data_IF_835003159098
#
_entry.id   IF_835003159098
#
_cell.length_a   1.000
_cell.length_b   1.000
_cell.length_c   1.000
_cell.angle_alpha   90.00
_cell.angle_beta   90.00
_cell.angle_gamma   90.00
#
_symmetry.space_group_name_H-M   'P 1'
#
loop_
_entity.id
_entity.type
_entity.pdbx_description
1 polymer ?
#
# COMPACT_ATOMS: atom_id res chain seq x y z
N UNK A 1 -7.30 -10.95 -7.50
CA UNK A 1 -7.07 -10.46 -6.23
C UNK A 1 -7.23 -9.37 -5.81
N UNK A 2 -8.07 -8.43 -7.10
CA UNK A 2 -8.82 -7.24 -6.36
C UNK A 2 -10.26 -7.53 -5.88
N UNK A 3 -11.19 -8.85 -6.40
CA UNK A 3 -12.35 -9.14 -5.67
C UNK A 3 -12.00 -10.01 -4.76
N UNK A 4 -10.77 -10.76 -4.81
CA UNK A 4 -10.59 -11.55 -3.14
C UNK A 4 -10.45 -10.69 -1.66
N UNK A 5 -9.92 -9.63 -2.45
CA UNK A 5 -9.42 -8.33 -1.52
C UNK A 5 -11.03 -7.42 -0.94
N UNK A 6 -11.94 -7.07 -1.65
CA UNK A 6 -13.33 -6.55 -2.09
C UNK A 6 -14.11 -7.71 -0.89
N UNK A 7 -14.13 -8.63 -1.68
CA UNK A 7 -15.01 -9.85 -0.65
C UNK A 7 -14.33 -10.20 0.67
N UNK A 8 -13.14 -10.15 1.10
CA UNK A 8 -12.90 -10.55 2.38
C UNK A 8 -12.94 -8.90 2.85
N UNK A 9 -12.70 -7.68 2.73
CA UNK A 9 -13.45 -6.46 3.05
C UNK A 9 -14.91 -6.59 3.88
N UNK A 10 -15.68 -7.45 2.72
CA UNK A 10 -17.39 -6.81 2.84
C UNK A 10 -17.52 -7.94 3.89
N UNK A 11 -16.84 -9.26 3.64
CA UNK A 11 -16.73 -10.52 5.03
C UNK A 11 -16.13 -9.88 6.33
N UNK A 12 -15.71 -9.79 6.78
CA UNK A 12 -15.11 -8.79 7.68
C UNK A 12 -15.79 -7.88 8.22
N UNK A 13 -16.35 -6.47 7.43
CA UNK A 13 -17.49 -6.02 7.86
C UNK A 13 -18.90 -5.99 8.03
N UNK A 14 -19.31 -7.09 7.43
CA UNK A 14 -20.43 -8.16 8.11
C UNK A 14 -20.48 -8.81 9.54
N UNK A 15 -19.05 -8.91 9.84
CA UNK A 15 -18.69 -10.24 10.79
C UNK A 15 -18.77 -8.50 11.98
N UNK A 16 -18.51 -7.05 11.38
CA UNK A 16 -18.88 -6.06 12.64
C UNK A 16 -17.20 -5.23 13.03
N UNK A 17 -16.56 -5.87 11.84
CA UNK A 17 -14.77 -5.32 12.63
C UNK A 17 -14.91 -3.78 12.60
N UNK A 18 -14.19 -3.57 13.70
CA UNK A 18 -13.74 -2.47 14.25
C UNK A 18 -12.62 -1.79 14.15
N UNK A 19 -11.41 -2.41 13.71
CA UNK A 19 -10.65 -1.75 12.71
C UNK A 19 -9.84 -3.48 12.04
N UNK A 20 -8.70 -2.79 11.38
CA UNK A 20 -8.34 -3.59 10.31
C UNK A 20 -7.07 -3.49 10.35
N UNK A 21 -5.80 -4.96 10.18
CA UNK A 21 -4.51 -5.05 9.85
C UNK A 21 -4.60 -5.46 8.72
N UNK A 22 -3.73 -4.57 7.73
CA UNK A 22 -3.75 -5.33 6.38
C UNK A 22 -1.92 -5.89 6.52
N UNK A 23 -1.60 -6.77 5.89
CA UNK A 23 -0.29 -7.35 6.01
C UNK A 23 0.51 -7.38 4.66
N UNK A 24 1.17 -6.44 4.58
CA UNK A 24 2.16 -6.66 2.77
C UNK A 24 3.69 -6.42 2.98
N UNK A 25 4.15 -7.35 4.59
CA UNK A 25 5.04 -7.78 4.68
C UNK A 25 5.60 -8.85 3.88
N UNK A 26 7.03 -9.00 3.50
CA UNK A 26 7.31 -9.88 1.70
C UNK A 26 6.82 -9.98 0.99
N UNK A 27 6.03 -9.18 0.34
CA UNK A 27 4.65 -8.96 -0.73
C UNK A 27 5.89 -7.81 -1.85
N UNK A 28 6.28 -8.82 -2.67
CA UNK A 28 7.12 -7.87 -4.11
C UNK A 28 6.09 -6.89 -4.77
N UNK A 29 4.91 -7.00 -4.29
CA UNK A 29 4.06 -6.03 -5.11
C UNK A 29 3.18 -6.55 -5.99
N UNK A 30 2.41 -6.48 -7.62
CA UNK A 30 1.70 -6.87 -8.23
C UNK A 30 1.38 -5.81 -9.47
N UNK A 31 0.54 -5.93 -10.37
CA UNK A 31 -0.19 -5.46 -11.06
C UNK A 31 -0.54 -3.47 -10.95
N UNK A 32 -0.12 -2.68 -10.92
CA UNK A 32 -0.76 -1.02 -11.11
C UNK A 32 -1.96 -1.35 -10.64
N UNK A 33 -2.66 -1.24 -12.08
CA UNK A 33 -4.04 -1.42 -11.81
C UNK A 33 -4.91 -1.77 -10.78
N UNK A 34 -4.58 -2.99 -10.37
CA UNK A 34 -5.21 -4.37 -9.35
C UNK A 34 -4.98 -3.31 -7.97
N UNK A 35 -3.85 -2.70 -7.74
CA UNK A 35 -3.51 -2.06 -6.33
C UNK A 35 -4.42 -0.98 -6.42
N UNK A 36 -4.33 -0.11 -7.75
CA UNK A 36 -5.39 1.17 -7.97
C UNK A 36 -6.99 0.59 -7.28
N UNK A 37 -7.34 -0.13 -8.35
CA UNK A 37 -8.80 -0.90 -7.97
C UNK A 37 -9.02 -1.31 -6.64
N UNK A 38 -7.74 -1.68 -5.87
CA UNK A 38 -8.20 -2.29 -3.95
C UNK A 38 -8.08 -1.06 -3.25
N UNK A 39 -7.06 -0.03 -3.71
CA UNK A 39 -7.51 1.03 -2.87
C UNK A 39 -8.79 2.52 -2.86
N UNK A 40 -8.98 2.06 -4.44
CA UNK A 40 -10.47 2.82 -4.38
C UNK A 40 -11.56 2.12 -4.13
N UNK A 41 -11.41 0.95 -3.60
CA UNK A 41 -12.33 0.45 -2.62
C UNK A 41 -12.27 0.85 -1.22
N UNK A 42 -11.40 1.42 -1.13
CA UNK A 42 -11.10 1.71 0.99
C UNK A 42 -11.00 3.27 0.91
N UNK A 43 -10.07 3.84 0.42
CA UNK A 43 -10.31 5.27 0.00
C UNK A 43 -11.26 6.13 -0.25
N UNK A 44 -11.04 7.27 0.26
CA UNK A 44 -12.08 8.40 -0.28
C UNK A 44 -11.60 8.79 -1.93
N UNK A 45 -12.57 8.93 -2.83
CA UNK A 45 -12.24 9.88 -3.87
C UNK A 45 -11.15 10.64 -4.43
N UNK A 46 -10.35 10.45 -4.92
CA UNK A 46 -9.05 11.37 -5.47
C UNK A 46 -7.78 10.41 -6.22
N UNK A 47 -6.86 11.26 -6.02
CA UNK A 47 -5.65 10.62 -6.85
C UNK A 47 -5.05 9.53 -6.00
N UNK A 48 -4.80 8.57 -6.73
CA UNK A 48 -4.25 7.09 -5.91
C UNK A 48 -3.04 6.62 -5.99
N UNK A 49 -2.54 7.16 -7.09
CA UNK A 49 -1.02 7.07 -8.17
C UNK A 49 -0.97 7.70 -9.16
N UNK A 50 0.09 8.47 -9.37
CA UNK A 50 0.20 8.58 -10.48
C UNK A 50 1.89 8.50 -11.38
N UNK A 51 1.68 7.78 -12.32
CA UNK A 51 3.37 7.70 -13.28
C UNK A 51 3.39 8.87 -14.04
N UNK A 52 5.02 8.86 -14.22
CA UNK A 52 5.79 10.07 -15.50
C UNK A 52 6.66 9.57 -15.58
N UNK A 53 6.89 9.97 -16.88
CA UNK A 53 7.79 9.31 -17.75
C UNK A 53 9.03 10.68 -18.15
N UNK A 54 9.88 9.96 -18.53
CA UNK A 54 11.51 10.67 -18.67
C UNK A 54 11.02 12.60 -19.48
N UNK A 55 10.07 11.93 -20.43
CA UNK A 55 9.29 13.33 -21.11
C UNK A 55 8.82 13.96 -20.02
N UNK A 56 7.81 13.73 -18.84
CA UNK A 56 7.51 14.81 -18.39
C UNK A 56 5.71 14.34 -18.19
N UNK A 57 5.33 13.54 -19.18
CA UNK A 57 4.11 13.09 -19.32
C UNK A 57 3.67 12.30 -18.30
N UNK A 58 2.38 13.03 -17.65
CA UNK A 58 2.28 12.41 -16.57
C UNK A 58 0.53 11.57 -16.65
N UNK A 59 0.36 9.83 -15.99
CA UNK A 59 -1.03 9.44 -16.06
C UNK A 59 -1.02 9.63 -14.25
N UNK A 60 -2.51 9.57 -14.60
CA UNK A 60 -3.03 9.33 -12.99
C UNK A 60 -3.86 8.35 -12.53
N UNK A 61 -4.39 7.56 -11.99
CA UNK A 61 -4.89 6.66 -11.39
C UNK A 61 -5.54 7.36 -10.36
N UNK A 62 -6.79 7.34 -10.40
CA UNK A 62 -7.68 7.75 -9.28
C UNK A 62 -8.66 7.22 -8.91
N UNK A 63 -9.34 7.15 -7.58
CA UNK A 63 -10.51 6.61 -6.98
C UNK A 63 -11.97 7.29 -7.57
N UNK A 64 -13.16 6.44 -8.36
CA UNK A 64 -13.85 6.89 -8.90
C UNK A 64 -15.47 6.55 -8.38
N UNK A 65 -15.31 5.01 -7.48
CA UNK A 65 -16.15 4.37 -6.56
C UNK A 65 -16.76 5.67 -5.48
N UNK A 66 -17.70 5.53 -4.88
CA UNK A 66 -18.04 6.03 -3.62
C UNK A 66 -17.87 5.24 -2.37
N UNK A 67 -17.21 4.45 -2.55
CA UNK A 67 -17.17 3.39 -0.99
C UNK A 67 -15.63 4.21 -0.44
N UNK A 68 -15.94 3.56 1.09
CA UNK A 68 -14.78 4.15 1.90
C UNK A 68 -14.76 3.13 2.87
N UNK A 69 -14.17 2.84 3.50
CA UNK A 69 -13.53 1.99 4.48
C UNK A 69 -13.58 3.40 6.18
N UNK A 70 -14.43 3.50 6.55
CA UNK A 70 -14.35 4.23 7.34
C UNK A 70 -13.94 3.55 8.95
N UNK A 71 -13.13 2.68 9.02
CA UNK A 71 -12.22 2.53 10.51
C UNK A 71 -11.22 2.67 10.72
N UNK A 72 -10.20 2.76 11.57
CA UNK A 72 -9.17 2.41 12.30
C UNK A 72 -7.99 1.28 11.32
N UNK A 73 -7.27 2.02 10.82
CA UNK A 73 -6.60 0.97 10.13
C UNK A 73 -4.99 0.87 10.25
N UNK A 74 -4.38 0.19 10.22
CA UNK A 74 -2.56 -0.36 10.45
C UNK A 74 -1.89 -0.81 8.89
N UNK A 75 -0.94 -0.57 8.22
CA UNK A 75 -0.33 -1.84 7.30
C UNK A 75 0.60 -1.96 7.78
N UNK A 76 1.16 -3.17 8.18
CA UNK A 76 2.46 -4.17 8.22
C UNK A 76 3.37 -3.99 7.23
N UNK A 77 4.69 -3.08 6.88
CA UNK A 77 5.44 -3.21 5.76
C UNK A 77 6.77 -4.04 6.21
N UNK A 78 8.02 -4.24 5.22
CA UNK A 78 8.91 -4.37 5.71
C UNK A 78 10.05 -4.30 4.27
N UNK A 79 11.48 -4.36 4.47
CA UNK A 79 12.14 -3.99 3.10
C UNK A 79 12.05 -5.36 2.07
N UNK A 80 11.42 -5.96 2.27
CA UNK A 80 10.91 -6.69 1.12
C UNK A 80 9.40 -6.61 0.40
N UNK A 81 8.86 -5.63 1.17
CA UNK A 81 7.21 -5.14 0.51
C UNK A 81 7.79 -4.18 -0.64
N UNK A 82 7.69 -3.93 -1.74
CA UNK A 82 8.25 -3.39 -3.07
C UNK A 82 6.97 -3.39 -4.20
N UNK A 83 7.17 -2.23 -4.68
CA UNK A 83 6.54 -1.78 -5.88
C UNK A 83 4.85 -1.75 -5.42
N UNK A 84 4.07 -2.46 -6.00
CA UNK A 84 2.48 -2.34 -5.82
C UNK A 84 2.30 -2.40 -4.17
N UNK A 85 3.12 -2.94 -3.86
CA UNK A 85 2.72 -2.91 -2.18
C UNK A 85 3.68 -1.49 -1.51
N UNK A 86 4.20 -0.44 -2.39
CA UNK A 86 4.95 0.67 -1.74
C UNK A 86 3.71 1.80 -2.50
N UNK A 87 2.87 1.23 -3.33
CA UNK A 87 2.28 2.26 -4.03
C UNK A 87 1.02 2.06 -2.81
N UNK A 88 0.26 1.17 -2.26
CA UNK A 88 -0.60 0.50 -1.69
C UNK A 88 -0.71 1.18 -0.14
N UNK A 89 1.27 1.42 0.51
CA UNK A 89 1.32 1.88 1.80
C UNK A 89 1.22 3.12 1.59
N UNK A 90 2.39 3.59 0.62
CA UNK A 90 2.27 5.04 0.13
C UNK A 90 1.22 6.03 0.05
N UNK A 91 -0.04 5.33 -0.61
CA UNK A 91 -1.33 6.13 -0.58
C UNK A 91 -2.14 6.05 0.82
N UNK A 92 -2.36 5.03 1.52
CA UNK A 92 -2.80 4.71 2.67
C UNK A 92 -1.88 5.87 3.39
N UNK A 93 -1.03 6.01 3.54
CA UNK A 93 0.05 7.23 4.70
C UNK A 93 -0.52 8.85 4.03
N UNK A 94 -0.37 8.97 3.02
CA UNK A 94 -0.77 9.95 2.11
C UNK A 94 -1.73 10.99 2.55
N UNK A 95 -3.11 9.34 2.31
CA UNK A 95 -4.63 10.01 2.80
C UNK A 95 -5.12 9.89 4.49
N UNK A 96 -3.86 9.38 5.28
CA UNK A 96 -3.75 9.66 6.41
C UNK A 96 -4.77 8.45 7.10
N UNK A 97 -5.11 7.60 5.91
CA UNK A 97 -5.96 6.52 6.35
C UNK A 97 -5.40 5.31 7.28
N UNK A 98 -4.27 4.87 7.13
CA UNK A 98 -3.62 3.95 8.10
C UNK A 98 -2.39 4.13 8.42
N UNK A 99 -1.79 3.85 9.78
CA UNK A 99 -0.77 3.57 10.82
C UNK A 99 0.43 2.79 9.69
N UNK A 100 1.22 3.17 9.04
CA UNK A 100 2.14 2.32 8.22
C UNK A 100 3.18 1.66 9.97
N UNK A 101 3.39 0.71 9.32
CA UNK A 101 4.13 0.16 10.84
C UNK A 101 4.85 -0.79 10.31
N UNK A 102 6.11 -1.17 10.87
CA UNK A 102 7.31 -1.91 10.12
C UNK A 102 8.75 -0.89 10.11
N UNK A 103 9.34 -1.85 8.66
CA UNK A 103 10.61 -1.49 8.66
C UNK A 103 10.50 -0.59 7.07
N UNK A 104 11.70 0.31 6.66
CA UNK A 104 11.65 0.93 5.48
C UNK A 104 11.22 0.05 4.26
N UNK A 105 10.76 0.31 2.85
CA UNK A 105 10.64 -0.74 2.32
C UNK A 105 11.42 -0.42 1.02
N UNK A 106 11.41 -1.42 0.31
CA UNK A 106 12.25 -1.47 -0.68
C UNK A 106 12.48 -0.33 -1.53
N UNK A 107 12.16 0.17 -1.66
CA UNK A 107 12.14 1.39 -2.91
C UNK A 107 12.04 1.15 -4.32
N UNK A 108 11.14 0.25 -5.02
CA UNK A 108 10.95 0.04 -6.33
C UNK A 108 10.14 0.95 -6.95
N UNK A 109 10.51 2.43 -7.30
CA UNK A 109 9.32 3.42 -7.63
C UNK A 109 9.70 3.43 -9.21
N UNK A 110 9.21 2.49 -10.16
CA UNK A 110 9.65 2.12 -11.33
C UNK A 110 8.83 1.23 -12.07
N UNK A 111 8.02 2.16 -12.81
CA UNK A 111 7.11 0.92 -14.10
C UNK A 111 8.07 0.83 -15.33
N UNK A 112 8.20 -1.02 -15.44
CA UNK A 112 9.15 -1.43 -16.15
C UNK A 112 8.09 -2.13 -17.51
N UNK A 113 8.65 -2.06 -18.42
CA UNK A 113 8.02 -2.84 -19.76
C UNK A 113 9.12 -3.91 -20.29
N UNK A 114 8.48 -4.82 -21.00
CA UNK A 114 9.20 -6.04 -21.66
C UNK A 114 8.46 -5.88 -23.07
N UNK A 115 9.57 -5.40 -23.94
CA UNK A 115 9.16 -5.70 -25.81
C UNK A 115 9.88 -7.08 -26.30
N UNK A 116 9.36 -8.21 -26.97
CA UNK A 116 9.70 -9.40 -27.41
C UNK A 116 10.69 -8.46 -28.80
N UNK A 117 11.60 -9.46 -29.31
CA UNK A 117 12.42 -8.74 -30.17
C UNK A 117 12.41 -10.06 -31.36
N UNK A 118 12.61 -10.17 -32.68
CA UNK A 118 12.13 -10.74 -33.46
C UNK A 118 13.00 -12.44 -33.03
N UNK A 119 13.90 -12.24 -32.66
CA UNK A 119 15.06 -13.15 -32.28
C UNK A 119 14.34 -14.65 -31.28
N UNK A 120 13.17 -14.29 -30.83
CA UNK A 120 12.62 -14.30 -29.15
C UNK A 120 13.32 -13.97 -28.03
N UNK A 121 14.13 -13.51 -28.26
CA UNK A 121 14.92 -12.62 -27.00
C UNK A 121 13.22 -11.42 -26.48
N UNK A 122 13.47 -11.00 -25.80
CA UNK A 122 13.03 -9.60 -24.97
C UNK A 122 14.13 -8.73 -24.48
N UNK A 123 13.91 -7.28 -24.48
CA UNK A 123 14.23 -5.89 -23.43
C UNK A 123 13.01 -6.00 -22.59
N UNK A 124 13.49 -5.90 -21.50
CA UNK A 124 12.81 -5.04 -19.93
C UNK A 124 13.52 -3.90 -19.78
N UNK A 125 12.57 -2.62 -19.67
CA UNK A 125 13.03 -1.36 -19.68
C UNK A 125 12.73 -0.62 -18.66
N UNK A 126 12.98 0.36 -17.88
CA UNK A 126 12.10 1.14 -17.37
C UNK A 126 11.46 2.52 -18.30
N UNK A 127 9.86 2.88 -18.01
CA UNK A 127 9.37 3.81 -18.44
C UNK A 127 9.01 4.59 -17.91
N UNK A 128 8.46 4.61 -16.89
CA UNK A 128 8.21 5.78 -15.99
C UNK A 128 8.55 5.87 -14.68
N UNK A 129 8.79 6.28 -14.01
CA UNK A 129 8.30 6.33 -12.14
C UNK A 129 6.76 6.59 -11.85
N UNK A 130 6.85 6.02 -10.86
CA UNK A 130 5.53 6.45 -9.83
C UNK A 130 5.60 7.02 -8.63
N UNK A 131 4.52 7.82 -8.10
CA UNK A 131 4.83 8.76 -6.96
C UNK A 131 3.39 8.42 -6.55
N UNK A 132 3.21 8.77 -4.76
CA UNK A 132 2.56 8.64 -4.74
C UNK A 132 1.00 10.13 -4.39
N UNK A 133 -0.09 10.08 -3.80
CA UNK A 133 -0.97 11.28 -4.43
C UNK A 133 -0.24 12.47 -3.62
N UNK A 134 0.62 12.43 -2.56
CA UNK A 134 1.30 13.54 -2.61
C UNK A 134 2.40 14.17 -2.78
N UNK A 135 2.91 13.21 -4.09
CA UNK A 135 4.02 13.19 -4.81
C UNK A 135 5.16 13.31 -4.30
N UNK A 136 5.29 11.63 -3.31
CA UNK A 136 7.09 11.25 -2.79
C UNK A 136 6.95 10.18 -4.03
N UNK A 137 8.41 10.38 -4.28
CA UNK A 137 9.07 9.62 -5.34
C UNK A 137 9.62 8.47 -4.35
N UNK A 138 9.01 7.61 -4.43
CA UNK A 138 9.62 6.14 -3.57
C UNK A 138 10.53 5.25 -3.92
N UNK A 139 10.86 5.68 -5.77
CA UNK A 139 12.38 4.92 -5.88
C UNK A 139 13.88 5.08 -5.52
N UNK A 140 14.06 4.37 -4.99
CA UNK A 140 15.42 3.79 -4.42
C UNK A 140 15.31 4.51 -2.49
N UNK A 141 14.13 5.05 -2.42
CA UNK A 141 14.05 5.55 -1.05
C UNK A 141 12.70 4.61 0.06
N UNK A 142 11.66 4.28 -1.05
CA UNK A 142 10.72 3.09 -0.35
C UNK A 142 9.45 3.83 0.67
N UNK A 143 8.77 3.61 1.24
CA UNK A 143 8.04 4.12 2.53
C UNK A 143 8.77 4.02 3.79
N UNK A 144 8.41 4.95 4.07
CA UNK A 144 9.62 5.37 5.51
C UNK A 144 8.24 4.86 6.85
N UNK A 145 7.92 4.02 7.58
CA UNK A 145 6.80 3.67 8.51
C UNK A 145 6.73 4.89 9.29
N UNK A 146 5.43 5.04 9.58
CA UNK A 146 5.26 6.16 10.72
C UNK A 146 5.31 5.74 12.33
N UNK A 147 5.79 4.48 12.61
CA UNK A 147 6.18 3.73 13.48
C UNK A 147 6.90 2.19 13.24
N UNK A 148 8.15 2.61 13.48
CA UNK A 148 9.34 2.03 13.06
C UNK A 148 9.25 1.05 13.85
N UNK A 149 9.18 -0.62 13.91
CA UNK A 149 9.24 -1.43 14.92
C UNK A 149 10.01 -2.68 13.79
N UNK A 150 11.61 -3.10 14.80
CA UNK A 150 12.22 -4.07 13.82
C UNK A 150 11.72 -5.35 14.48
N UNK A 151 11.97 -6.45 13.86
CA UNK A 151 11.34 -7.69 14.01
C UNK A 151 12.42 -8.89 14.10
N UNK A 152 12.99 -9.09 15.31
CA UNK A 152 14.97 -9.78 14.99
C UNK A 152 13.96 -11.26 14.73
N UNK A 153 14.75 -11.77 14.38
CA UNK A 153 15.05 -12.60 13.51
C UNK A 153 14.50 -14.26 14.39
N UNK A 154 15.01 -13.78 15.52
CA UNK A 154 14.93 -14.77 17.00
C UNK A 154 13.58 -14.42 17.90
N UNK A 155 12.66 -13.22 17.47
CA UNK A 155 11.51 -12.99 17.97
C UNK A 155 10.84 -14.28 18.30
N UNK A 156 9.80 -14.36 19.30
CA UNK A 156 9.17 -15.41 19.63
C UNK A 156 7.36 -14.97 19.44
N UNK A 157 7.57 -13.36 19.53
CA UNK A 157 6.57 -13.26 19.09
C UNK A 157 6.29 -11.98 18.03
N UNK A 158 5.45 -11.79 17.20
CA UNK A 158 4.96 -10.95 16.16
C UNK A 158 4.71 -9.33 17.14
N UNK A 159 6.16 -8.89 17.36
CA UNK A 159 5.93 -7.09 17.81
C UNK A 159 5.88 -6.39 17.08
N UNK A 160 5.61 -6.38 15.51
CA UNK A 160 5.39 -5.72 14.55
C UNK A 160 2.97 -6.01 14.69
N UNK A 161 3.25 -6.91 14.55
CA UNK A 161 1.46 -7.21 14.37
C UNK A 161 0.89 -6.75 16.04
N UNK A 162 1.61 -7.13 16.96
CA UNK A 162 1.06 -6.59 18.67
C UNK A 162 1.25 -5.24 18.42
N UNK A 163 2.46 -4.30 17.95
CA UNK A 163 2.12 -2.70 17.83
C UNK A 163 0.83 -2.09 16.86
N UNK A 164 0.49 -3.02 15.85
CA UNK A 164 -0.52 -2.58 15.44
C UNK A 164 -1.75 -2.70 15.63
N UNK A 165 -2.08 -3.79 16.85
CA UNK A 165 -3.50 -3.98 17.80
C UNK A 165 -3.42 -2.65 18.72
N UNK A 166 -2.18 -2.70 19.35
CA UNK A 166 -2.13 -1.96 20.66
C UNK A 166 -2.49 -0.33 19.61
N UNK A 167 -2.20 -0.54 18.78
CA UNK A 167 -2.75 1.21 18.03
C UNK A 167 -4.10 0.94 17.91
N UNK A 168 -4.42 0.20 17.35
CA UNK A 168 -6.11 0.37 16.35
C UNK A 168 -6.96 0.25 17.79
N UNK A 169 -6.34 -0.39 19.14
CA UNK A 169 -7.43 -0.55 20.15
C UNK A 169 -6.89 0.95 21.37
N UNK A 170 -5.75 1.56 20.97
CA UNK A 170 -5.97 2.63 21.05
C UNK A 170 -6.67 4.16 20.40
N UNK A 171 -7.11 3.86 19.06
CA UNK A 171 -7.75 4.86 18.51
C UNK A 171 -9.41 4.37 18.70
N UNK A 172 -9.73 3.27 18.63
CA UNK A 172 -11.19 2.43 19.25
C UNK A 172 -11.86 3.10 20.50
N UNK A 173 -10.80 3.25 21.24
CA UNK A 173 -10.56 3.94 22.75
C UNK A 173 -11.18 5.12 22.91
N UNK A 174 -10.63 6.02 22.19
CA UNK A 174 -10.95 7.19 21.93
C UNK A 174 -12.30 7.58 21.32
N UNK A 175 -12.45 6.90 20.03
CA UNK A 175 -13.90 7.21 18.96
C UNK A 175 -14.54 6.52 19.74
N UNK A 176 -14.88 5.68 21.52
CA UNK A 176 -16.00 5.35 21.90
C UNK A 176 -16.15 6.46 23.45
N UNK A 177 -15.11 7.37 23.50
CA UNK A 177 -15.57 8.61 24.60
C UNK A 177 -15.92 9.94 23.86
N UNK A 178 -15.94 9.89 22.59
CA UNK A 178 -16.94 11.16 22.26
C UNK A 178 -18.31 10.45 21.69
#
# INVERSE_FOLDING_TARGET
TTEQFKLAVDDLQKQGITGLVIDIRNNPGGVLKTVADMLDYILPNGLIVYTETKSGKRQEYSGSDNHELNIPMAVLVNGNSASASEIFAGAMQDYDKAQIIGTQTFGKGIVQTIRPLTDGSAVKYTIAKYFTPKGQDIHGKGVKPDSIVELPDDATEDVQLKAAVEYLNGKMSVSAAE
#
